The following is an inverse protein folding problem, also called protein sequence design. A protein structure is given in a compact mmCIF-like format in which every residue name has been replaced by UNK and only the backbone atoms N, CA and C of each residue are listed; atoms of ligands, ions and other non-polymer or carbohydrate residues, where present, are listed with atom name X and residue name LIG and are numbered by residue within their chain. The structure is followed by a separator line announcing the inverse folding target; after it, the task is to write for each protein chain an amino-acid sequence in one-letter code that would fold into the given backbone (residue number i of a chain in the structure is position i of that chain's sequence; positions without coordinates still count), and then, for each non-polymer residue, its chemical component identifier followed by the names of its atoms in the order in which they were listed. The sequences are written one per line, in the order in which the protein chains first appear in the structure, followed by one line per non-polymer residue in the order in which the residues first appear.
data_IF_263935132259
#
_entry.id   IF_263935132259
#
_cell.length_a   1.000
_cell.length_b   1.000
_cell.length_c   1.000
_cell.angle_alpha   90.00
_cell.angle_beta   90.00
_cell.angle_gamma   90.00
#
_symmetry.space_group_name_H-M   'P 1'
#
loop_
_entity.id
_entity.type
_entity.pdbx_description
1 polymer ?
#
# COMPACT_ATOMS: atom_id res chain seq x y z
N UNK A 1 43.39 20.17 5.18
CA UNK A 1 41.95 20.34 5.22
C UNK A 1 40.97 18.82 4.93
N UNK A 2 40.38 17.78 5.60
CA UNK A 2 39.72 17.21 5.59
C UNK A 2 39.00 16.86 5.08
N UNK A 3 38.51 16.33 3.53
CA UNK A 3 37.87 16.13 2.30
C UNK A 3 36.89 14.72 3.64
N UNK A 4 35.69 15.14 4.08
CA UNK A 4 34.48 14.41 4.04
C UNK A 4 34.74 13.51 2.85
N UNK A 5 35.19 11.99 2.76
CA UNK A 5 34.17 11.03 1.85
C UNK A 5 32.81 11.12 2.16
N UNK A 6 31.86 11.52 1.37
CA UNK A 6 30.39 11.68 1.64
C UNK A 6 30.34 9.93 1.03
N UNK A 7 30.08 8.94 2.20
CA UNK A 7 29.63 7.67 1.19
C UNK A 7 28.28 8.14 0.20
N UNK A 8 28.35 7.22 -0.85
CA UNK A 8 27.41 7.97 -2.09
C UNK A 8 25.99 7.25 -1.10
N UNK A 9 25.02 7.79 -1.57
CA UNK A 9 23.81 7.29 -0.93
C UNK A 9 23.47 6.50 -2.15
N UNK A 10 22.76 5.57 -0.82
CA UNK A 10 21.76 5.03 -1.53
C UNK A 10 20.83 4.88 -2.21
N UNK A 11 19.95 4.42 -3.01
CA UNK A 11 18.89 5.13 -4.02
C UNK A 11 17.72 4.24 -2.79
N UNK A 12 16.99 5.58 -3.32
CA UNK A 12 15.68 4.66 -1.95
C UNK A 12 14.51 3.91 -3.10
N UNK A 13 14.62 2.84 -2.40
CA UNK A 13 13.16 1.68 -2.58
C UNK A 13 12.03 1.80 -1.64
N UNK A 14 10.88 2.00 -1.96
CA UNK A 14 9.93 1.51 -1.08
C UNK A 14 9.19 0.21 -1.61
N UNK A 15 9.24 -0.20 -0.78
CA UNK A 15 8.55 -1.68 -0.28
C UNK A 15 7.29 -1.42 0.11
N UNK A 16 6.20 -1.68 -1.04
CA UNK A 16 4.73 -1.17 -0.52
C UNK A 16 4.21 -2.73 -0.16
N UNK A 17 3.43 -2.70 1.14
CA UNK A 17 3.21 -4.07 1.55
C UNK A 17 1.47 -4.12 1.77
N UNK A 18 0.81 -4.63 1.16
CA UNK A 18 -0.70 -4.68 0.99
C UNK A 18 -1.03 -5.64 2.45
N UNK A 19 -1.36 -5.61 3.50
CA UNK A 19 -2.13 -6.07 4.68
C UNK A 19 -2.44 -7.60 4.00
N UNK A 20 -2.25 -8.98 5.12
CA UNK A 20 -2.98 -9.80 4.83
C UNK A 20 -4.67 -9.97 4.95
N UNK A 21 -5.20 -11.26 3.75
CA UNK A 21 -6.33 -11.04 4.23
C UNK A 21 -7.11 -10.61 5.31
N UNK A 22 -8.11 -10.44 5.12
CA UNK A 22 -9.60 -10.41 6.48
C UNK A 22 -10.79 -11.24 5.93
N UNK A 23 -11.89 -10.89 6.21
CA UNK A 23 -13.01 -11.36 6.11
C UNK A 23 -13.44 -10.64 4.76
N UNK A 24 -13.75 -8.90 4.62
CA UNK A 24 -14.22 -8.68 3.87
C UNK A 24 -13.07 -8.47 2.64
N UNK A 25 -12.11 -8.61 2.37
CA UNK A 25 -11.00 -9.07 1.60
C UNK A 25 -11.14 -10.40 0.67
N UNK A 26 -11.89 -11.38 1.46
CA UNK A 26 -11.75 -12.74 0.79
C UNK A 26 -13.15 -12.42 0.18
N UNK A 27 -13.87 -11.62 0.29
CA UNK A 27 -15.71 -11.78 0.12
C UNK A 27 -15.12 -10.84 -0.96
N UNK A 28 -14.52 -9.89 -1.11
CA UNK A 28 -14.59 -8.52 -2.21
C UNK A 28 -15.41 -7.53 -1.82
N UNK A 29 -15.47 -7.32 -0.55
CA UNK A 29 -16.30 -5.69 0.11
C UNK A 29 -14.93 -4.88 0.47
N UNK A 30 -15.56 -3.20 -0.11
CA UNK A 30 -15.08 -2.15 0.19
C UNK A 30 -14.63 -2.30 1.49
N UNK A 31 -13.52 -2.66 2.36
CA UNK A 31 -12.69 -1.72 3.56
C UNK A 31 -12.36 -1.07 3.63
N UNK A 32 -13.00 0.36 4.02
CA UNK A 32 -12.01 1.68 4.51
C UNK A 32 -11.38 1.99 5.95
N UNK A 33 -12.58 2.24 6.47
CA UNK A 33 -12.49 2.46 7.72
C UNK A 33 -12.66 1.69 8.69
N UNK A 34 -13.55 0.87 8.11
CA UNK A 34 -13.71 -0.27 9.38
C UNK A 34 -12.84 -1.37 9.28
N UNK A 35 -12.23 -1.36 10.80
CA UNK A 35 -11.35 -1.60 11.54
C UNK A 35 -11.15 -3.40 11.85
N UNK A 36 -11.50 -4.06 10.67
CA UNK A 36 -11.21 -5.50 10.64
C UNK A 36 -9.82 -5.84 10.85
N UNK A 37 -9.67 -7.24 11.86
CA UNK A 37 -8.52 -7.97 11.90
C UNK A 37 -8.66 -8.75 10.63
N UNK A 38 -7.08 -9.55 10.63
CA UNK A 38 -6.61 -10.72 9.83
C UNK A 38 -7.66 -11.88 10.08
N UNK A 39 -7.63 -12.57 8.70
CA UNK A 39 -8.17 -14.08 9.25
C UNK A 39 -6.85 -14.84 9.54
N UNK A 40 -7.02 -16.27 9.79
CA UNK A 40 -6.08 -17.30 10.26
C UNK A 40 -5.62 -17.40 8.59
N UNK A 41 -6.16 -17.27 7.19
CA UNK A 41 -5.57 -16.98 5.95
C UNK A 41 -4.55 -16.23 6.05
N UNK A 42 -4.71 -15.02 6.30
CA UNK A 42 -4.39 -13.43 6.64
C UNK A 42 -2.85 -13.49 7.26
N UNK A 43 -2.62 -14.42 8.45
CA UNK A 43 -1.67 -14.63 9.99
C UNK A 43 -0.90 -15.53 8.68
N UNK A 44 -1.43 -16.18 8.03
CA UNK A 44 -0.45 -17.59 7.46
C UNK A 44 0.45 -16.57 6.00
N UNK A 45 -0.30 -15.87 5.13
CA UNK A 45 0.49 -14.80 4.48
C UNK A 45 1.39 -13.90 5.08
N UNK A 46 1.02 -13.43 6.45
CA UNK A 46 2.18 -12.37 7.06
C UNK A 46 3.20 -13.08 7.08
N UNK A 47 2.85 -14.71 7.99
CA UNK A 47 4.18 -15.38 8.82
C UNK A 47 5.17 -15.60 6.87
N UNK A 48 4.34 -16.03 5.64
CA UNK A 48 5.28 -15.87 4.83
C UNK A 48 6.12 -14.74 4.17
N UNK A 49 5.38 -13.57 4.48
CA UNK A 49 5.63 -12.05 4.42
C UNK A 49 7.47 -12.02 4.90
N UNK A 50 7.00 -12.84 5.96
CA UNK A 50 8.36 -12.15 6.85
C UNK A 50 9.45 -13.55 6.49
N UNK A 51 9.04 -14.33 5.98
CA UNK A 51 10.10 -15.23 5.47
C UNK A 51 10.48 -14.54 4.52
N UNK A 52 9.83 -13.70 3.39
CA UNK A 52 10.18 -13.56 2.31
C UNK A 52 11.00 -11.72 2.35
N UNK A 53 10.68 -11.62 3.79
CA UNK A 53 11.35 -9.91 4.12
C UNK A 53 12.63 -10.20 4.83
N UNK A 54 12.98 -11.87 5.42
CA UNK A 54 13.67 -11.97 6.35
C UNK A 54 14.76 -11.27 5.96
N UNK A 55 15.53 -10.93 4.79
CA UNK A 55 17.07 -10.83 4.32
C UNK A 55 16.59 -9.58 3.63
N UNK A 56 16.07 -8.62 3.95
CA UNK A 56 15.71 -7.36 3.62
C UNK A 56 16.61 -6.20 5.12
N UNK A 57 17.13 -5.24 4.92
CA UNK A 57 17.48 -4.14 6.07
C UNK A 57 16.98 -2.98 5.30
N UNK A 58 15.51 -3.20 6.44
CA UNK A 58 14.83 -1.55 6.05
C UNK A 58 15.34 -0.28 6.95
N UNK A 59 15.49 0.24 6.69
CA UNK A 59 16.07 2.11 7.49
C UNK A 59 15.00 2.60 7.86
N UNK A 60 13.60 2.12 7.75
CA UNK A 60 12.46 2.71 8.37
C UNK A 60 11.65 2.02 7.98
N UNK A 61 10.25 1.93 8.41
CA UNK A 61 9.04 0.76 8.46
C UNK A 61 8.28 1.65 8.55
N UNK A 62 7.08 1.97 8.05
CA UNK A 62 5.97 2.59 8.19
C UNK A 62 4.76 1.96 8.39
N UNK A 63 3.42 2.00 8.56
CA UNK A 63 2.37 1.12 8.94
C UNK A 63 1.37 2.25 9.12
N UNK A 64 0.15 1.88 8.11
CA UNK A 64 -1.37 2.58 8.58
C UNK A 64 -1.64 2.19 10.14
N UNK A 65 -2.88 3.15 10.38
CA UNK A 65 -3.54 2.76 12.17
C UNK A 65 -3.93 1.41 12.69
N UNK A 66 -4.50 1.36 10.99
CA UNK A 66 -5.89 0.29 11.12
C UNK A 66 -5.25 -0.94 10.88
N UNK A 67 -5.79 -2.20 11.83
CA UNK A 67 -5.11 -3.27 12.59
C UNK A 67 -4.98 -4.16 11.96
N UNK A 68 -5.57 -4.60 10.30
CA UNK A 68 -4.57 -5.59 9.63
C UNK A 68 -3.64 -5.13 8.98
N UNK A 69 -3.14 -4.02 8.93
CA UNK A 69 -2.08 -3.86 8.33
C UNK A 69 -0.52 -3.56 9.34
N UNK A 70 -1.37 -3.40 10.72
CA UNK A 70 -0.47 -3.55 11.83
C UNK A 70 -0.42 -4.63 12.34
N UNK A 71 -1.48 -5.81 12.30
CA UNK A 71 -1.16 -7.23 12.73
C UNK A 71 0.28 -7.72 11.78
N UNK A 72 -0.28 -7.31 10.64
CA UNK A 72 0.43 -7.91 9.24
C UNK A 72 1.88 -7.53 9.18
N UNK A 73 2.44 -6.03 9.38
CA UNK A 73 3.41 -5.48 9.76
C UNK A 73 4.62 -5.90 11.15
N UNK A 74 3.32 -6.15 12.12
CA UNK A 74 4.04 -7.37 13.51
C UNK A 74 4.46 -8.33 12.91
N UNK A 75 3.50 -9.50 12.20
CA UNK A 75 3.68 -10.69 12.65
C UNK A 75 4.47 -10.87 11.70
N UNK A 76 5.29 -9.78 10.24
CA UNK A 76 6.06 -10.01 9.77
C UNK A 76 8.16 -9.92 10.53
N UNK A 77 7.46 -9.22 12.34
CA UNK A 77 8.27 -8.58 13.07
C UNK A 77 9.20 -7.58 13.46
N UNK A 78 8.31 -6.60 12.57
CA UNK A 78 8.18 -5.07 12.58
C UNK A 78 8.09 -4.50 13.59
N UNK A 79 8.46 -3.28 13.79
CA UNK A 79 7.95 -2.15 14.52
C UNK A 79 8.20 -0.73 14.02
N UNK A 80 7.04 -0.30 13.74
CA UNK A 80 6.78 0.67 12.43
C UNK A 80 6.64 1.82 13.20
N UNK A 81 6.56 2.57 12.57
CA UNK A 81 6.46 4.28 12.59
C UNK A 81 5.06 4.02 11.75
N UNK A 82 3.32 4.76 12.70
CA UNK A 82 2.23 4.36 12.55
C UNK A 82 2.22 5.84 12.10
N UNK A 83 1.46 6.04 11.05
CA UNK A 83 1.03 6.59 9.73
C UNK A 83 -0.37 7.30 9.62
N UNK A 84 -0.79 8.08 10.13
CA UNK A 84 -2.69 8.10 9.35
C UNK A 84 -2.73 8.07 8.13
N UNK A 85 -1.81 8.74 7.30
CA UNK A 85 -1.52 9.02 5.92
C UNK A 85 -2.14 7.83 4.98
N UNK A 86 -1.31 6.63 6.04
CA UNK A 86 -1.33 5.07 5.03
C UNK A 86 -2.76 4.70 5.14
N UNK A 87 -3.54 5.00 5.78
CA UNK A 87 -4.98 4.56 5.77
C UNK A 87 -5.77 4.14 4.64
N UNK A 88 -6.78 2.94 4.28
CA UNK A 88 -7.23 2.86 3.04
C UNK A 88 -8.12 4.39 2.11
N UNK A 89 -8.23 4.18 1.22
CA UNK A 89 -9.56 4.87 0.97
C UNK A 89 -10.71 4.91 1.78
N UNK A 90 -11.19 5.88 2.25
CA UNK A 90 -12.52 5.98 3.09
C UNK A 90 -14.00 5.95 1.97
N UNK A 91 -14.75 4.71 2.06
CA UNK A 91 -15.55 4.47 0.73
C UNK A 91 -17.02 4.87 1.03
N UNK A 92 -16.65 6.08 2.44
CA UNK A 92 -18.21 6.49 2.83
C UNK A 92 -19.43 5.18 2.48
N UNK A 93 -20.48 5.77 1.87
CA UNK A 93 -21.64 4.63 2.05
C UNK A 93 -21.63 3.60 1.06
N UNK A 94 -20.72 3.24 0.33
CA UNK A 94 -19.86 1.95 -0.31
C UNK A 94 -19.30 0.74 0.82
N UNK A 95 -18.89 1.47 2.23
CA UNK A 95 -18.25 0.80 2.97
C UNK A 95 -19.09 -0.57 3.20
N UNK A 96 -18.33 -1.84 3.08
CA UNK A 96 -19.00 -3.09 2.97
C UNK A 96 -19.73 -3.73 2.25
N UNK A 97 -19.85 -3.23 1.03
CA UNK A 97 -20.51 -3.24 -0.28
C UNK A 97 -19.54 -3.77 -1.35
N UNK A 98 -19.78 -4.80 -1.88
CA UNK A 98 -19.41 -5.17 -3.44
C UNK A 98 -19.16 -4.40 -4.43
N UNK A 99 -17.97 -4.37 -5.48
CA UNK A 99 -17.87 -3.93 -6.90
C UNK A 99 -19.59 -3.79 -7.19
N UNK A 100 -20.15 -5.15 -7.98
CA UNK A 100 -21.12 -5.41 -7.95
C UNK A 100 -22.62 -4.94 -7.69
N UNK A 101 -22.43 -4.73 -6.14
CA UNK A 101 -23.62 -4.40 -5.22
C UNK A 101 -23.16 -2.41 -5.81
N UNK A 102 -22.40 -2.14 -5.90
CA UNK A 102 -22.57 0.05 -6.12
C UNK A 102 -22.97 -0.24 -7.59
N UNK A 103 -22.41 -0.61 -8.42
CA UNK A 103 -22.91 -1.04 -9.87
C UNK A 103 -24.20 -1.06 -10.23
N UNK A 104 -24.74 -1.65 -9.77
CA UNK A 104 -26.24 -2.11 -9.48
C UNK A 104 -27.00 -0.80 -9.38
N UNK A 105 -26.66 -0.21 -8.15
CA UNK A 105 -27.05 1.03 -7.78
C UNK A 105 -26.41 2.11 -8.47
N UNK A 106 -24.94 2.66 -9.07
CA UNK A 106 -24.53 3.52 -9.87
C UNK A 106 -23.89 2.90 -10.61
N UNK A 107 -24.34 2.47 -12.39
CA UNK A 107 -23.80 1.81 -13.34
C UNK A 107 -22.74 2.66 -14.06
N UNK A 108 -21.79 1.83 -14.38
CA UNK A 108 -20.29 3.11 -14.89
C UNK A 108 -19.77 3.49 -13.35
N UNK A 109 -19.83 3.57 -12.40
CA UNK A 109 -19.12 3.73 -11.37
C UNK A 109 -17.67 3.35 -11.50
N UNK A 110 -16.72 4.24 -11.08
CA UNK A 110 -15.08 3.90 -11.18
C UNK A 110 -14.69 4.69 -9.36
N UNK A 111 -13.94 3.55 -8.69
CA UNK A 111 -13.56 4.72 -7.57
C UNK A 111 -12.82 5.96 -8.05
N UNK A 112 -11.86 5.36 -8.97
CA UNK A 112 -10.67 6.20 -9.09
C UNK A 112 -10.62 7.89 -9.71
N UNK A 113 -12.20 7.75 -10.21
CA UNK A 113 -13.03 8.74 -10.91
C UNK A 113 -13.93 9.26 -10.14
N UNK A 114 -14.39 8.71 -9.15
CA UNK A 114 -15.95 9.12 -8.88
C UNK A 114 -15.61 9.55 -6.96
N UNK A 115 -14.70 8.37 -6.74
CA UNK A 115 -14.82 8.69 -4.88
C UNK A 115 -15.98 7.67 -4.86
N UNK A 116 -16.20 8.17 -3.54
CA UNK A 116 -17.40 7.30 -2.74
C UNK A 116 -18.63 8.62 -2.10
N UNK A 117 -19.55 8.40 -2.06
CA UNK A 117 -20.62 9.30 -1.13
C UNK A 117 -20.16 8.99 -0.07
N UNK A 118 -19.87 10.58 0.69
CA UNK A 118 -20.01 10.49 2.26
C UNK A 118 -18.46 10.20 2.53
N UNK A 119 -17.49 9.50 1.47
CA UNK A 119 -16.60 8.92 1.50
C UNK A 119 -15.09 9.87 1.02
N UNK A 120 -14.36 9.57 0.64
CA UNK A 120 -13.14 10.68 0.14
C UNK A 120 -13.26 10.85 -0.86
N UNK A 121 -12.61 11.83 -2.20
CA UNK A 121 -12.89 12.06 -3.17
C UNK A 121 -11.21 11.54 -3.64
N UNK A 122 -10.88 11.54 -5.04
CA UNK A 122 -9.77 11.42 -5.74
C UNK A 122 -9.07 11.99 -5.72
N UNK A 123 -8.88 13.17 -5.41
CA UNK A 123 -8.49 14.61 -4.94
C UNK A 123 -7.95 14.35 -3.86
N UNK A 124 -8.85 14.00 -2.48
CA UNK A 124 -8.50 14.14 -0.84
C UNK A 124 -7.08 12.53 -1.08
N UNK A 125 -7.44 11.40 -1.40
CA UNK A 125 -6.51 10.56 -1.53
C UNK A 125 -5.17 10.99 -2.25
N UNK A 126 -5.31 11.54 -3.33
CA UNK A 126 -4.48 12.00 -3.99
C UNK A 126 -3.23 12.69 -2.94
N UNK A 127 -4.35 14.28 -2.29
CA UNK A 127 -3.63 14.78 -1.14
C UNK A 127 -2.45 14.11 -0.52
N UNK A 128 -3.18 13.40 0.27
CA UNK A 128 -2.92 12.27 1.29
C UNK A 128 -1.57 11.21 0.82
N UNK A 129 -1.66 11.04 -0.25
CA UNK A 129 -0.68 10.09 -0.61
C UNK A 129 0.99 11.29 -1.33
N UNK A 130 0.59 12.54 -1.62
CA UNK A 130 1.76 13.32 -1.80
C UNK A 130 2.10 13.84 -0.51
N UNK A 131 1.15 14.10 0.61
CA UNK A 131 1.50 14.39 1.65
C UNK A 131 3.16 13.07 2.54
N UNK A 132 2.31 11.88 2.51
CA UNK A 132 3.38 10.90 2.84
C UNK A 132 4.16 11.05 1.77
N UNK A 133 4.55 10.74 0.42
CA UNK A 133 5.22 10.66 -0.33
C UNK A 133 6.46 12.02 -0.46
N UNK A 134 5.90 13.15 0.22
CA UNK A 134 6.69 14.46 1.16
C UNK A 134 8.20 13.91 1.98
N UNK A 135 7.07 13.19 2.62
CA UNK A 135 8.08 12.27 3.91
C UNK A 135 8.74 11.49 4.17
N UNK A 136 8.54 10.72 2.47
CA UNK A 136 9.77 9.72 2.51
C UNK A 136 10.44 9.62 1.64
N UNK A 137 10.14 11.02 0.32
CA UNK A 137 11.60 10.96 -0.46
C UNK A 137 12.65 11.77 -0.71
N UNK A 138 13.18 11.93 0.59
CA UNK A 138 14.45 12.47 1.31
C UNK A 138 15.36 11.25 2.03
N UNK A 139 14.40 9.88 2.06
CA UNK A 139 15.27 9.04 2.76
C UNK A 139 16.22 7.71 2.02
N UNK A 140 16.93 7.45 2.56
CA UNK A 140 17.75 6.73 1.66
C UNK A 140 17.77 5.29 2.26
N UNK A 141 17.93 4.00 1.14
CA UNK A 141 17.75 3.12 1.47
C UNK A 141 16.58 2.60 1.08
N UNK A 142 16.22 1.10 1.62
CA UNK A 142 14.95 0.54 1.53
C UNK A 142 14.07 1.19 3.12
N UNK A 143 12.71 1.29 2.61
CA UNK A 143 11.61 1.47 2.99
C UNK A 143 10.56 0.50 3.10
N UNK A 144 9.99 0.00 4.49
CA UNK A 144 9.09 -0.63 4.30
C UNK A 144 7.65 0.05 4.13
N UNK A 145 6.32 -0.23 3.67
CA UNK A 145 5.11 0.76 3.80
C UNK A 145 3.87 -0.37 3.63
N UNK A 146 3.51 -0.94 5.09
CA UNK A 146 2.30 -1.55 5.20
C UNK A 146 1.16 -0.75 5.38
N UNK A 147 0.22 -1.26 4.16
CA UNK A 147 -0.60 -0.11 3.80
C UNK A 147 -1.94 -1.10 3.03
N UNK A 148 -3.11 -0.71 2.24
CA UNK A 148 -3.93 -1.24 1.68
C UNK A 148 -4.05 -0.81 -0.11
N UNK A 149 -4.98 -1.51 -0.75
CA UNK A 149 -4.87 -2.15 -1.85
C UNK A 149 -4.93 -0.74 -3.05
N UNK A 150 -6.14 0.07 -2.24
CA UNK A 150 -6.56 1.08 -3.04
C UNK A 150 -5.86 2.46 -2.78
N UNK A 151 -5.04 2.73 -1.56
CA UNK A 151 -4.11 3.78 -1.17
C UNK A 151 -2.96 3.23 -2.14
N UNK A 152 -2.14 2.23 -1.70
CA UNK A 152 -0.79 2.09 -2.46
C UNK A 152 -0.44 1.95 -3.83
N UNK A 153 -2.18 1.76 -4.53
CA UNK A 153 -2.38 1.99 -5.97
C UNK A 153 -2.03 3.44 -6.40
N UNK A 154 -2.89 4.50 -5.58
CA UNK A 154 -2.69 5.95 -5.82
C UNK A 154 -1.14 6.09 -5.55
N UNK A 155 -0.53 6.27 -4.38
CA UNK A 155 0.63 5.64 -4.34
C UNK A 155 1.26 5.99 -5.04
N UNK A 156 1.44 4.66 -5.95
CA UNK A 156 2.46 4.04 -6.49
C UNK A 156 1.87 4.86 -8.30
N UNK A 157 0.51 5.85 -8.32
CA UNK A 157 0.74 6.48 -9.40
C UNK A 157 0.89 8.02 -9.28
N UNK A 158 1.19 8.79 -7.84
CA UNK A 158 1.64 9.41 -7.57
C UNK A 158 3.74 9.78 -7.50
N UNK A 159 3.94 8.34 -7.27
CA UNK A 159 5.04 8.17 -7.33
C UNK A 159 5.93 8.23 -8.63
N UNK A 160 4.99 7.50 -9.48
CA UNK A 160 5.34 7.74 -11.72
C UNK A 160 4.94 9.50 -12.01
N UNK A 161 4.24 9.99 -11.05
CA UNK A 161 3.61 11.51 -11.54
C UNK A 161 2.65 11.00 -13.06
N UNK A 162 1.89 9.81 -13.03
CA UNK A 162 0.86 9.62 -13.95
C UNK A 162 -0.54 9.97 -13.34
N UNK A 163 -1.30 9.73 -13.99
CA UNK A 163 -2.98 10.14 -14.19
C UNK A 163 -3.47 9.23 -12.66
N UNK A 164 -4.07 9.80 -11.55
CA UNK A 164 -4.35 8.79 -10.31
C UNK A 164 -5.68 7.78 -10.83
N UNK A 165 -6.43 7.74 -12.16
CA UNK A 165 -7.15 6.77 -12.74
C UNK A 165 -6.13 6.17 -13.23
N UNK A 166 -4.70 5.77 -13.58
CA UNK A 166 -4.06 4.84 -13.78
C UNK A 166 -4.25 3.61 -12.55
N UNK A 167 -4.39 4.12 -11.71
CA UNK A 167 -4.29 3.35 -10.43
C UNK A 167 -5.93 1.95 -10.73
N UNK A 168 -6.27 2.43 -11.13
CA UNK A 168 -7.57 1.02 -11.57
C UNK A 168 -7.11 -0.08 -12.58
N UNK A 169 -5.92 0.02 -13.23
CA UNK A 169 -5.03 -0.82 -13.67
C UNK A 169 -3.76 -1.60 -13.17
N UNK A 170 -4.09 -1.25 -12.13
CA UNK A 170 -2.64 -1.59 -11.03
C UNK A 170 -3.40 -2.77 -10.41
N UNK A 171 -3.38 -4.14 -10.26
CA UNK A 171 -4.38 -5.22 -9.58
C UNK A 171 -2.91 -5.31 -8.28
N UNK A 172 -3.43 -5.54 -7.26
CA UNK A 172 -3.03 -6.24 -6.10
C UNK A 172 -3.45 -6.74 -4.70
N UNK A 173 -3.02 -7.88 -4.94
CA UNK A 173 -3.37 -8.77 -4.32
C UNK A 173 -3.14 -8.59 -2.57
N UNK A 174 -3.57 -8.93 -1.22
CA UNK A 174 -3.72 -9.23 -0.10
C UNK A 174 -1.97 -9.88 0.04
N UNK A 175 -1.19 -9.22 1.22
CA UNK A 175 -0.22 -9.96 1.17
C UNK A 175 0.61 -9.31 0.13
N UNK A 176 0.45 -8.98 -0.46
CA UNK A 176 1.38 -8.71 -2.23
C UNK A 176 2.59 -7.50 -1.53
N UNK A 177 3.69 -8.16 -2.37
CA UNK A 177 5.00 -7.18 -2.36
C UNK A 177 5.26 -6.00 -3.81
N UNK A 178 4.59 -4.72 -3.31
CA UNK A 178 5.80 -4.23 -4.72
C UNK A 178 6.74 -3.30 -4.05
N UNK A 179 7.61 -2.88 -5.44
CA UNK A 179 8.70 -1.86 -5.48
C UNK A 179 9.09 -1.08 -6.27
N UNK A 180 8.45 0.42 -5.67
CA UNK A 180 9.24 1.51 -6.16
C UNK A 180 10.56 1.73 -6.03
N UNK A 181 11.27 2.67 -6.87
CA UNK A 181 12.50 3.13 -6.85
C UNK A 181 12.92 3.99 -8.26
N UNK A 182 13.98 3.79 -8.52
CA UNK A 182 14.84 4.34 -9.13
C UNK A 182 15.66 3.54 -10.75
N UNK A 183 15.32 3.89 -11.83
CA UNK A 183 16.25 3.49 -13.13
C UNK A 183 17.19 4.71 -13.15
N UNK A 184 18.20 4.70 -12.87
CA UNK A 184 18.93 6.29 -13.27
C UNK A 184 18.05 7.11 -12.69
N UNK A 185 17.69 8.41 -12.87
CA UNK A 185 17.02 9.35 -12.31
C UNK A 185 15.77 9.26 -12.59
N UNK A 186 15.10 8.23 -13.30
CA UNK A 186 13.60 8.09 -13.56
C UNK A 186 13.34 7.09 -12.07
N UNK A 187 11.82 7.77 -11.97
CA UNK A 187 10.94 6.65 -11.17
C UNK A 187 10.51 5.61 -11.63
N UNK A 188 10.78 4.53 -11.05
CA UNK A 188 9.58 3.67 -12.02
C UNK A 188 9.05 2.55 -11.24
N UNK A 189 8.69 2.01 -11.29
CA UNK A 189 8.16 0.03 -10.59
C UNK A 189 8.82 -0.91 -11.01
N UNK A 190 9.53 -1.28 -10.40
CA UNK A 190 10.67 -2.31 -10.38
C UNK A 190 10.29 -3.73 -9.93
N UNK A 191 9.22 -4.02 -8.84
CA UNK A 191 8.20 -4.80 -8.97
C UNK A 191 6.97 -4.53 -8.87
N UNK A 192 5.98 -4.95 -9.04
CA UNK A 192 4.57 -4.97 -8.71
C UNK A 192 3.85 -6.36 -8.48
N UNK A 193 3.10 -6.03 -7.24
CA UNK A 193 1.80 -7.22 -7.20
C UNK A 193 2.80 -8.82 -6.89
N UNK A 194 3.89 -8.81 -6.21
CA UNK A 194 4.90 -10.30 -5.85
C UNK A 194 4.25 -10.97 -4.88
N UNK A 195 3.46 -12.23 -5.47
CA UNK A 195 2.77 -13.11 -4.17
C UNK A 195 3.53 -14.24 -4.20
N UNK A 196 5.04 -14.61 -5.00
CA UNK A 196 5.40 -15.48 -5.72
C UNK A 196 5.91 -16.46 -3.39
N UNK A 197 6.04 -15.81 -3.16
CA UNK A 197 5.87 -16.40 -1.34
C UNK A 197 4.72 -17.08 -0.69
N UNK A 198 3.79 -16.76 -1.51
CA UNK A 198 2.66 -17.64 -0.92
C UNK A 198 1.51 -18.96 -1.45
N UNK A 199 3.40 -18.86 -2.40
CA UNK A 199 3.06 -20.09 -3.11
C UNK A 199 1.46 -20.64 -3.88
N UNK A 200 1.64 -19.26 -4.28
CA UNK A 200 0.24 -19.02 -5.58
C UNK A 200 0.48 -19.26 -6.64
N UNK A 201 0.96 -19.54 -7.75
CA UNK A 201 1.03 -19.81 -9.01
C UNK A 201 -0.12 -19.46 -10.15
#
# INVERSE_FOLDING_TARGET
MSQKTTSPKKPLELYLIRHGATEWSENGRHTGSTDLSLTDLGKKQAELLKTRLAKEKFTKVFSSPLKRALETCKICGFTPIVNPDLREWNYGEYEGLTTPQVLEKNPGWNLFESGAPGGESPEQIVARAHHFLHQVHSLEGKVAIFSHAHFLRIFATQWLGVAPTFGSELALSPASISILGYERDDRVIICWNDISHLGIS
#
